data_IF_626068041666
#
_entry.id   IF_626068041666
#
_cell.length_a   1.000
_cell.length_b   1.000
_cell.length_c   1.000
_cell.angle_alpha   90.00
_cell.angle_beta   90.00
_cell.angle_gamma   90.00
#
_symmetry.space_group_name_H-M   'P 1'
#
loop_
_entity.id
_entity.type
_entity.pdbx_description
1 polymer ?
#
# COMPACT_ATOMS: atom_id res chain seq x y z
N UNK A 1 -14.04 15.15 -31.27
CA UNK A 1 -13.43 14.40 -31.71
C UNK A 1 -12.93 13.30 -30.78
N UNK A 2 -14.24 12.70 -29.89
CA UNK A 2 -13.74 11.68 -28.98
C UNK A 2 -13.76 10.55 -28.62
N UNK A 3 -12.64 9.84 -28.72
CA UNK A 3 -12.57 8.19 -28.44
C UNK A 3 -12.88 7.60 -26.98
N UNK A 4 -14.32 8.01 -26.71
CA UNK A 4 -14.60 6.89 -25.63
C UNK A 4 -14.03 5.41 -25.91
N UNK A 5 -12.91 5.37 -24.98
CA UNK A 5 -12.97 3.60 -25.24
C UNK A 5 -14.03 2.59 -24.51
N UNK A 6 -14.58 2.27 -25.39
CA UNK A 6 -15.75 0.68 -24.81
C UNK A 6 -15.01 -0.04 -24.29
N UNK A 7 -15.76 0.22 -22.87
CA UNK A 7 -15.47 -1.03 -22.09
C UNK A 7 -16.89 -2.01 -23.07
N UNK A 8 -15.99 -2.66 -23.57
CA UNK A 8 -16.59 -4.25 -23.97
C UNK A 8 -18.25 -4.41 -23.35
N UNK A 9 -19.35 -4.68 -23.38
CA UNK A 9 -20.48 -4.89 -22.99
C UNK A 9 -20.57 -6.62 -23.50
N UNK A 10 -19.32 -7.31 -23.50
CA UNK A 10 -19.36 -8.97 -23.97
C UNK A 10 -19.77 -9.78 -22.60
N UNK A 11 -20.79 -10.33 -23.21
CA UNK A 11 -21.94 -11.31 -22.05
C UNK A 11 -20.42 -12.41 -21.74
N UNK A 12 -20.31 -12.21 -20.65
CA UNK A 12 -19.74 -13.30 -19.60
C UNK A 12 -20.11 -13.40 -18.46
N UNK A 13 -20.82 -14.35 -17.69
CA UNK A 13 -21.35 -14.46 -15.92
C UNK A 13 -20.19 -14.11 -15.26
N UNK A 14 -20.81 -12.61 -14.87
CA UNK A 14 -19.81 -12.14 -13.57
C UNK A 14 -21.25 -12.61 -12.97
N UNK A 15 -21.35 -13.01 -12.16
CA UNK A 15 -22.03 -12.85 -10.37
C UNK A 15 -22.47 -11.17 -10.02
N UNK A 16 -23.86 -10.56 -10.92
CA UNK A 16 -24.87 -9.80 -10.37
C UNK A 16 -26.03 -9.39 -8.73
N UNK A 17 -24.60 -10.09 -7.75
CA UNK A 17 -24.80 -9.44 -6.58
C UNK A 17 -24.57 -8.07 -6.71
N UNK A 18 -25.94 -7.33 -6.42
CA UNK A 18 -26.43 -5.61 -6.09
C UNK A 18 -24.74 -5.45 -5.51
N UNK A 19 -24.38 -4.20 -6.70
CA UNK A 19 -23.44 -3.54 -6.02
C UNK A 19 -23.47 -2.56 -5.18
N UNK A 20 -23.48 -3.29 -3.87
CA UNK A 20 -23.56 -1.58 -3.12
C UNK A 20 -22.09 -1.01 -3.10
N UNK A 21 -22.41 -0.01 -3.53
CA UNK A 21 -21.40 1.35 -3.89
C UNK A 21 -21.42 1.94 -2.63
N UNK A 22 -21.69 1.59 -0.93
CA UNK A 22 -21.32 1.79 -0.05
C UNK A 22 -20.34 0.91 0.53
N UNK A 23 -19.96 1.41 1.67
CA UNK A 23 -19.17 0.59 2.56
C UNK A 23 -19.81 0.37 4.06
N UNK A 24 -20.36 -1.20 3.99
CA UNK A 24 -21.03 -1.16 5.24
C UNK A 24 -20.06 -1.77 6.42
N UNK A 25 -20.58 -2.78 7.30
CA UNK A 25 -19.95 -4.03 7.85
C UNK A 25 -18.76 -4.38 7.02
N UNK A 26 -19.13 -4.60 5.87
CA UNK A 26 -18.15 -5.38 4.83
C UNK A 26 -18.01 -4.03 3.83
N UNK A 27 -16.51 -4.15 3.09
CA UNK A 27 -16.00 -2.79 2.24
C UNK A 27 -15.96 -3.20 0.68
N UNK A 28 -17.05 -1.99 -0.15
CA UNK A 28 -17.21 -2.12 -0.99
C UNK A 28 -16.23 -3.01 -2.23
N UNK A 29 -16.69 -3.90 -3.12
CA UNK A 29 -15.70 -4.13 -4.21
C UNK A 29 -14.95 -2.89 -4.94
N UNK A 30 -15.63 -1.92 -4.94
CA UNK A 30 -14.81 -0.65 -5.51
C UNK A 30 -13.65 -0.14 -4.54
N UNK A 31 -14.31 0.17 -3.23
CA UNK A 31 -12.96 0.67 -2.46
C UNK A 31 -11.59 -0.24 -2.17
N UNK A 32 -11.76 -1.76 -1.72
CA UNK A 32 -10.73 -2.30 -2.13
C UNK A 32 -10.10 -2.47 -3.09
N UNK A 33 -10.95 -2.65 -4.25
CA UNK A 33 -10.32 -2.33 -5.35
C UNK A 33 -9.11 -1.20 -6.12
N UNK A 34 -9.64 0.15 -5.50
CA UNK A 34 -9.21 0.86 -5.20
C UNK A 34 -7.52 0.85 -4.95
N UNK A 35 -7.82 0.44 -3.47
CA UNK A 35 -6.35 0.17 -2.61
C UNK A 35 -5.39 -0.72 -3.13
N UNK A 36 -6.29 -2.05 -3.74
CA UNK A 36 -5.15 -3.03 -4.22
C UNK A 36 -4.65 -2.43 -5.61
N UNK A 37 -5.42 -1.62 -6.36
CA UNK A 37 -4.84 -0.65 -7.65
C UNK A 37 -3.99 0.05 -7.27
N UNK A 38 -3.53 0.43 -6.36
CA UNK A 38 -2.37 0.94 -5.90
C UNK A 38 -1.26 0.87 -5.32
N UNK A 39 -1.27 -0.24 -4.46
CA UNK A 39 -0.35 -0.99 -4.13
C UNK A 39 0.11 -2.25 -5.32
N UNK A 40 -0.47 -2.33 -5.55
CA UNK A 40 -0.02 -2.87 -7.60
C UNK A 40 0.84 -1.92 -7.99
N UNK A 41 0.23 -1.12 -8.71
CA UNK A 41 0.49 0.10 -9.27
C UNK A 41 2.40 0.47 -8.39
N UNK A 42 2.61 0.77 -7.00
CA UNK A 42 3.61 0.62 -6.41
C UNK A 42 4.66 -0.41 -6.48
N UNK A 43 4.13 -1.74 -6.52
CA UNK A 43 4.95 -2.81 -6.43
C UNK A 43 5.45 -3.03 -7.81
N UNK A 44 4.23 -3.27 -8.73
CA UNK A 44 4.98 -3.36 -10.39
C UNK A 44 5.60 -2.47 -11.08
N UNK A 45 5.28 -0.79 -10.60
CA UNK A 45 5.56 0.13 -11.34
C UNK A 45 4.92 0.12 -12.40
N UNK A 46 3.21 0.41 -12.33
CA UNK A 46 2.89 0.08 -13.39
C UNK A 46 1.69 1.65 -13.13
N UNK A 47 2.04 2.37 -13.55
CA UNK A 47 1.49 3.99 -13.57
C UNK A 47 0.13 3.72 -14.25
N UNK A 48 -0.32 2.78 -15.19
CA UNK A 48 -1.96 2.60 -15.42
C UNK A 48 -2.49 1.72 -14.35
N UNK A 49 -2.20 0.97 -13.62
CA UNK A 49 -3.26 1.13 -12.77
C UNK A 49 -3.71 2.00 -11.38
N UNK A 50 -2.50 2.84 -11.41
CA UNK A 50 -2.86 4.28 -10.65
C UNK A 50 -3.86 4.97 -11.46
N UNK A 51 -3.77 5.07 -12.59
CA UNK A 51 -4.88 5.70 -13.81
C UNK A 51 -6.34 5.05 -12.99
N UNK A 52 -6.34 4.18 -12.78
CA UNK A 52 -7.14 3.17 -13.15
C UNK A 52 -8.51 2.91 -11.80
N UNK A 53 -7.34 3.50 -10.69
CA UNK A 53 -7.50 4.14 -9.18
C UNK A 53 -8.31 5.26 -8.84
N UNK A 54 -7.59 6.40 -9.70
CA UNK A 54 -7.92 7.78 -10.40
C UNK A 54 -9.62 8.01 -10.83
N UNK A 55 -9.83 6.97 -11.79
CA UNK A 55 -10.81 6.97 -12.69
C UNK A 55 -12.08 6.46 -11.41
N UNK A 56 -11.59 5.48 -10.78
CA UNK A 56 -12.90 4.84 -9.65
C UNK A 56 -12.86 6.23 -8.85
N UNK A 57 -11.99 6.83 -8.26
CA UNK A 57 -11.36 7.79 -7.00
C UNK A 57 -13.09 9.10 -7.76
N UNK A 58 -12.85 9.18 -8.87
CA UNK A 58 -13.30 10.41 -9.72
C UNK A 58 -14.88 9.78 -9.89
N UNK A 59 -14.96 8.52 -9.86
CA UNK A 59 -16.68 8.26 -9.98
C UNK A 59 -17.19 8.29 -8.28
N UNK A 60 -16.62 8.57 -7.67
CA UNK A 60 -17.25 8.59 -6.10
C UNK A 60 -16.91 9.50 -5.44
N UNK A 61 -16.40 10.62 -6.38
CA UNK A 61 -15.84 12.25 -5.52
C UNK A 61 -17.20 12.85 -5.25
N UNK A 62 -18.43 12.63 -5.79
CA UNK A 62 -19.62 13.68 -5.36
C UNK A 62 -19.97 12.53 -3.76
N UNK A 63 -19.54 11.16 -3.44
CA UNK A 63 -20.04 10.81 -2.41
C UNK A 63 -19.17 11.13 -1.25
N UNK A 64 -17.82 11.25 -1.44
CA UNK A 64 -16.74 11.40 -0.78
C UNK A 64 -16.42 12.89 -0.14
N UNK A 65 -17.41 13.82 -0.84
CA UNK A 65 -17.39 15.02 -0.75
C UNK A 65 -18.87 15.40 0.18
N UNK A 66 -20.09 14.84 -0.10
CA UNK A 66 -20.64 15.26 0.55
C UNK A 66 -21.33 13.98 1.73
N UNK A 67 -20.85 12.87 1.77
CA UNK A 67 -21.47 12.21 2.40
C UNK A 67 -19.60 10.53 2.65
N UNK A 68 -18.79 11.72 3.03
CA UNK A 68 -17.81 10.41 3.09
C UNK A 68 -17.75 9.33 4.70
N UNK A 69 -18.87 9.42 5.22
CA UNK A 69 -18.86 8.22 6.39
C UNK A 69 -20.12 6.81 5.90
N UNK A 70 -20.50 6.81 4.83
CA UNK A 70 -20.78 5.75 4.36
C UNK A 70 -20.00 5.20 2.99
N UNK A 71 -18.37 5.79 2.86
CA UNK A 71 -17.96 4.67 2.06
C UNK A 71 -15.97 5.13 2.94
N UNK A 72 -15.87 4.92 4.49
CA UNK A 72 -14.86 4.77 4.94
C UNK A 72 -13.49 4.23 4.39
N UNK A 73 -13.84 3.04 3.45
CA UNK A 73 -12.51 2.52 2.88
C UNK A 73 -12.40 2.81 1.54
N UNK A 74 -13.56 3.89 0.79
CA UNK A 74 -12.91 4.70 -0.26
C UNK A 74 -12.13 5.78 0.37
N UNK A 75 -12.67 6.62 1.39
CA UNK A 75 -11.64 7.56 2.11
C UNK A 75 -10.42 7.08 2.15
N UNK A 76 -10.10 6.03 2.96
CA UNK A 76 -8.43 5.06 3.41
C UNK A 76 -7.71 4.97 2.03
N UNK A 77 -8.77 4.71 1.50
CA UNK A 77 -8.01 4.57 -0.20
C UNK A 77 -7.51 5.81 -0.43
N UNK A 78 -8.41 7.23 -1.09
CA UNK A 78 -8.20 8.11 -1.21
C UNK A 78 -7.42 8.66 -0.49
N UNK A 79 -6.54 8.49 0.80
CA UNK A 79 -5.51 9.27 1.41
C UNK A 79 -4.78 8.25 0.75
N UNK A 80 -4.60 6.94 1.11
CA UNK A 80 -3.14 6.42 0.51
C UNK A 80 -2.75 6.99 -1.21
N UNK A 81 -4.07 7.22 -1.84
CA UNK A 81 -4.16 7.98 -3.32
C UNK A 81 -2.66 8.97 -3.52
N UNK A 82 -3.04 9.74 -2.84
CA UNK A 82 -2.45 11.49 -2.34
C UNK A 82 -0.73 11.01 -1.27
N UNK A 83 -1.07 10.51 -0.48
CA UNK A 83 0.35 9.93 0.48
C UNK A 83 1.58 8.89 0.20
N UNK A 84 1.21 8.21 -1.21
CA UNK A 84 1.44 7.23 -1.74
C UNK A 84 1.81 5.96 -0.70
N UNK A 85 1.96 4.98 -0.85
CA UNK A 85 1.99 4.01 -0.17
C UNK A 85 3.80 3.97 0.16
N UNK A 86 4.31 3.31 1.44
CA UNK A 86 5.33 3.22 2.21
C UNK A 86 5.67 1.94 1.39
N UNK A 87 7.23 1.13 0.73
CA UNK A 87 7.10 -0.10 0.88
C UNK A 87 8.24 -0.37 1.24
N UNK A 88 8.54 -0.91 2.14
CA UNK A 88 9.37 -2.07 2.79
C UNK A 88 9.65 -3.46 2.29
N UNK A 89 11.12 -3.47 1.94
CA UNK A 89 11.57 -4.62 0.80
C UNK A 89 12.69 -5.26 1.96
N UNK A 90 12.37 -6.37 2.25
CA UNK A 90 13.13 -7.35 2.89
C UNK A 90 13.88 -8.45 1.49
N UNK A 91 15.28 -8.35 1.64
CA UNK A 91 16.02 -9.05 1.04
C UNK A 91 16.78 -10.29 2.11
N UNK A 92 16.48 -11.14 1.30
CA UNK A 92 16.75 -12.74 2.34
C UNK A 92 18.08 -13.19 2.21
N UNK A 93 19.12 -13.73 3.27
CA UNK A 93 20.40 -14.11 2.81
C UNK A 93 20.90 -15.62 3.38
N UNK A 94 21.22 -16.64 2.56
CA UNK A 94 21.27 -17.63 2.75
C UNK A 94 22.45 -18.02 4.39
N UNK A 95 23.31 -16.93 4.69
CA UNK A 95 23.94 -16.66 5.58
C UNK A 95 23.65 -16.14 6.46
N UNK A 96 22.14 -15.53 6.77
CA UNK A 96 21.76 -14.82 7.86
C UNK A 96 19.99 -14.71 7.77
N UNK A 97 19.53 -16.06 7.87
CA UNK A 97 17.89 -16.14 7.49
C UNK A 97 17.24 -15.73 8.99
N UNK A 98 17.69 -15.71 9.95
CA UNK A 98 17.33 -15.11 11.29
C UNK A 98 17.00 -13.44 10.88
N UNK A 99 17.93 -13.11 10.58
CA UNK A 99 18.32 -11.11 10.45
C UNK A 99 16.68 -10.66 9.50
N UNK A 100 16.70 -11.76 8.89
CA UNK A 100 15.23 -11.49 7.76
C UNK A 100 13.81 -11.27 8.33
N UNK A 101 13.96 -12.56 8.98
CA UNK A 101 12.71 -12.78 10.03
C UNK A 101 12.33 -11.56 10.81
N UNK A 102 14.19 -11.32 11.64
CA UNK A 102 13.74 -9.81 12.77
C UNK A 102 13.65 -8.60 12.11
N UNK A 103 14.25 -8.26 10.63
CA UNK A 103 13.53 -7.37 9.55
C UNK A 103 12.27 -7.17 9.50
N UNK A 104 11.25 -8.34 8.96
CA UNK A 104 9.96 -8.57 8.61
C UNK A 104 9.07 -8.37 9.73
N UNK A 105 9.62 -8.55 11.14
CA UNK A 105 9.34 -8.98 12.42
C UNK A 105 8.84 -7.31 12.67
N UNK A 106 9.96 -6.62 12.75
CA UNK A 106 10.00 -5.06 13.15
C UNK A 106 9.08 -4.58 11.88
N UNK A 107 9.38 -4.74 11.27
CA UNK A 107 8.35 -3.97 9.68
C UNK A 107 6.88 -4.42 10.06
N UNK A 108 6.78 -5.82 10.27
CA UNK A 108 5.30 -5.30 10.66
C UNK A 108 4.65 -5.05 12.13
N UNK A 109 5.18 -5.15 12.91
CA UNK A 109 4.70 -4.59 14.57
C UNK A 109 5.00 -2.92 13.84
N UNK A 110 5.69 -2.46 13.48
CA UNK A 110 5.74 -1.14 13.17
C UNK A 110 4.52 -0.12 12.05
N UNK A 111 3.65 0.02 12.93
CA UNK A 111 2.52 0.71 12.12
C UNK A 111 2.68 2.08 11.44
N UNK A 112 2.44 1.91 9.68
CA UNK A 112 2.71 3.02 8.95
C UNK A 112 1.57 2.95 7.85
N UNK A 113 0.39 4.20 7.48
CA UNK A 113 -0.30 3.80 6.71
C UNK A 113 0.21 3.70 5.33
N UNK A 114 -0.87 2.48 4.43
CA UNK A 114 -0.41 2.26 3.20
C UNK A 114 0.60 1.54 3.24
N UNK A 115 1.63 0.83 4.33
CA UNK A 115 2.70 0.39 3.87
C UNK A 115 2.22 -0.93 3.22
N UNK A 116 3.49 -1.01 2.49
CA UNK A 116 3.45 -2.64 1.81
C UNK A 116 4.67 -3.12 2.30
N UNK A 117 4.69 -4.48 2.73
CA UNK A 117 5.88 -5.04 3.10
C UNK A 117 5.91 -6.26 2.17
N UNK A 118 7.30 -6.25 1.69
CA UNK A 118 7.26 -7.88 0.54
C UNK A 118 8.78 -8.52 1.29
N UNK A 119 8.94 -9.87 1.24
CA UNK A 119 10.55 -10.32 0.75
C UNK A 119 10.97 -10.33 -0.38
N UNK A 120 11.90 -9.73 -0.76
CA UNK A 120 12.44 -10.24 -2.41
C UNK A 120 13.59 -11.63 -2.30
N UNK A 121 12.72 -12.12 -2.73
CA UNK A 121 12.71 -13.91 -2.70
C UNK A 121 14.18 -14.36 -2.46
N UNK A 122 14.36 -15.40 -1.83
CA UNK A 122 15.80 -15.97 -1.61
C UNK A 122 16.04 -16.55 -2.47
N UNK A 123 17.20 -16.35 -3.10
CA UNK A 123 17.88 -17.28 -4.52
C UNK A 123 18.17 -18.61 -3.88
N UNK A 124 18.16 -19.04 -3.25
CA UNK A 124 17.50 -20.14 -2.69
C UNK A 124 16.63 -20.92 -2.94
N UNK A 125 15.25 -20.01 -2.95
CA UNK A 125 14.07 -20.56 -3.16
C UNK A 125 12.76 -20.46 -4.80
N UNK A 126 13.68 -19.34 -4.98
CA UNK A 126 13.17 -19.13 -6.13
C UNK A 126 14.43 -18.70 -7.27
N UNK A 127 15.15 -19.63 -8.02
CA UNK A 127 16.36 -18.87 -8.84
C UNK A 127 16.48 -17.77 -9.81
N UNK A 128 15.25 -18.01 -10.29
CA UNK A 128 14.35 -17.19 -11.61
C UNK A 128 14.15 -15.81 -10.34
N UNK A 129 14.04 -15.51 -9.27
CA UNK A 129 13.93 -14.23 -8.57
C UNK A 129 12.80 -13.78 -8.09
N UNK A 130 11.62 -14.70 -8.34
CA UNK A 130 9.95 -14.21 -8.05
C UNK A 130 9.37 -13.25 -9.03
N UNK A 131 8.30 -13.23 -8.58
CA UNK A 131 7.39 -12.01 -9.68
C UNK A 131 7.76 -11.23 -8.98
N UNK A 132 7.99 -10.10 -7.85
CA UNK A 132 8.34 -8.83 -7.87
C UNK A 132 9.64 -8.36 -8.94
N UNK A 133 10.70 -9.40 -8.37
CA UNK A 133 11.69 -9.49 -9.01
C UNK A 133 12.33 -9.36 -10.57
N UNK A 134 11.17 -9.67 -11.11
CA UNK A 134 10.93 -9.69 -12.72
C UNK A 134 10.07 -8.81 -12.95
N UNK A 135 9.23 -8.06 -12.20
CA UNK A 135 8.66 -7.20 -12.89
C UNK A 135 8.69 -5.69 -11.69
N UNK A 136 10.07 -5.41 -11.13
CA UNK A 136 10.49 -4.23 -10.77
C UNK A 136 11.57 -3.98 -10.89
N UNK A 137 12.30 -2.77 -11.36
CA UNK A 137 13.40 -2.91 -11.90
C UNK A 137 14.38 -2.63 -10.37
N UNK A 138 13.96 -1.54 -9.33
CA UNK A 138 14.52 -1.34 -8.48
C UNK A 138 14.47 -2.74 -7.69
N UNK A 139 13.62 -3.49 -7.44
CA UNK A 139 13.71 -4.52 -6.67
C UNK A 139 14.77 -5.92 -6.82
N UNK A 140 15.32 -5.86 -8.12
CA UNK A 140 15.57 -6.49 -8.95
C UNK A 140 17.11 -5.95 -8.55
N UNK A 141 17.62 -4.71 -8.14
CA UNK A 141 18.94 -4.49 -8.01
C UNK A 141 19.42 -4.43 -6.85
N UNK A 142 18.36 -4.70 -5.42
CA UNK A 142 18.53 -4.86 -4.00
C UNK A 142 19.03 -6.08 -3.36
N UNK A 143 20.04 -5.78 -3.34
CA UNK A 143 21.04 -7.57 -2.53
C UNK A 143 21.13 -7.20 -1.29
N UNK A 144 21.49 -8.60 0.08
CA UNK A 144 22.17 -8.90 0.92
C UNK A 144 23.15 -7.86 1.05
N UNK A 145 23.61 -7.40 2.25
CA UNK A 145 24.43 -6.20 2.51
C UNK A 145 25.83 -6.98 3.76
N UNK A 146 26.67 -7.47 2.55
CA UNK A 146 27.87 -8.36 3.24
C UNK A 146 27.74 -10.05 3.78
N UNK A 147 26.82 -10.48 3.34
CA UNK A 147 25.72 -11.92 3.47
C UNK A 147 25.14 -11.75 4.54
N UNK A 148 24.23 -10.62 5.28
CA UNK A 148 23.05 -10.04 5.99
C UNK A 148 21.95 -9.72 5.07
N UNK A 149 21.03 -10.13 5.47
CA UNK A 149 19.42 -9.44 5.26
C UNK A 149 19.74 -8.03 5.41
N UNK A 150 18.78 -7.69 4.15
CA UNK A 150 18.87 -5.82 4.18
C UNK A 150 17.26 -5.39 4.19
N UNK A 151 17.08 -4.64 4.34
CA UNK A 151 15.65 -4.00 4.23
C UNK A 151 16.24 -2.40 3.57
N UNK A 152 15.18 -2.01 2.89
CA UNK A 152 14.95 -0.67 1.70
C UNK A 152 13.67 -0.38 2.30
N UNK A 153 13.37 1.47 3.06
CA UNK A 153 12.52 1.62 2.39
C UNK A 153 12.20 2.41 1.60
N UNK A 154 11.00 2.40 1.07
CA UNK A 154 10.81 3.35 -0.35
C UNK A 154 9.56 3.90 -0.01
N UNK A 155 9.81 5.53 -0.61
CA UNK A 155 8.92 6.64 -0.52
C UNK A 155 8.79 7.19 -1.65
N UNK A 156 7.83 7.75 -2.52
CA UNK A 156 7.76 8.57 -3.78
C UNK A 156 8.96 8.20 -4.95
N UNK A 157 8.95 7.34 -5.06
CA UNK A 157 10.12 6.11 -5.77
C UNK A 157 11.10 6.87 -5.75
N UNK A 158 11.65 6.46 -4.78
CA UNK A 158 12.85 6.79 -4.04
C UNK A 158 13.07 5.78 -2.79
N UNK A 159 14.54 4.67 -3.42
CA UNK A 159 14.67 4.19 -1.85
C UNK A 159 15.78 4.10 -0.96
N UNK A 160 15.95 4.53 0.48
CA UNK A 160 16.94 4.57 1.04
C UNK A 160 17.99 3.56 0.83
N UNK A 161 19.36 3.89 1.40
CA UNK A 161 19.96 2.74 1.42
C UNK A 161 19.77 1.56 2.27
N UNK A 162 20.45 0.47 2.00
CA UNK A 162 20.29 -0.51 3.14
C UNK A 162 20.77 -0.69 4.77
N UNK A 163 19.96 -1.28 5.19
CA UNK A 163 20.00 -1.28 6.40
C UNK A 163 19.55 -2.58 7.12
N UNK A 164 20.84 -3.53 7.72
CA UNK A 164 20.64 -4.74 8.44
C UNK A 164 20.27 -4.99 9.87
N UNK A 165 20.11 -4.06 10.46
CA UNK A 165 19.74 -3.82 11.85
C UNK A 165 18.08 -3.65 12.07
N UNK A 166 17.15 -3.84 12.91
CA UNK A 166 15.88 -3.76 13.19
C UNK A 166 15.64 -2.04 14.00
N UNK A 167 16.82 -1.04 14.51
CA UNK A 167 16.78 -0.48 15.21
C UNK A 167 17.25 0.66 13.96
N UNK A 168 17.87 0.64 12.87
CA UNK A 168 17.71 1.23 12.01
C UNK A 168 16.79 1.33 10.91
N UNK A 169 16.13 -0.11 10.83
CA UNK A 169 14.66 0.08 9.94
C UNK A 169 13.61 1.23 10.80
N UNK A 170 13.65 0.69 11.90
CA UNK A 170 12.15 1.34 12.81
C UNK A 170 12.82 3.25 12.75
N UNK A 171 13.89 3.60 12.13
CA UNK A 171 14.44 4.63 12.64
C UNK A 171 13.83 5.80 11.11
N UNK A 172 14.07 4.74 9.92
CA UNK A 172 13.63 5.35 8.63
C UNK A 172 12.43 5.18 8.54
N UNK A 173 11.42 4.27 9.34
CA UNK A 173 9.90 4.11 9.26
C UNK A 173 9.09 5.01 9.93
N UNK A 174 10.18 5.88 11.06
CA UNK A 174 9.79 7.29 12.04
C UNK A 174 9.11 6.81 12.88
N UNK A 175 8.55 8.19 13.89
CA UNK A 175 7.71 7.82 15.04
C UNK A 175 6.07 6.40 14.81
N UNK A 176 5.96 5.92 15.24
CA UNK A 176 5.21 4.97 15.24
C UNK A 176 3.79 6.02 14.75
N UNK A 177 2.57 5.87 13.96
CA UNK A 177 1.65 7.05 13.96
C UNK A 177 0.68 6.47 15.39
N UNK A 178 0.61 7.59 15.78
CA UNK A 178 -0.40 7.09 17.24
C UNK A 178 -1.85 6.60 17.20
N UNK A 179 -1.69 5.14 17.80
CA UNK A 179 -2.90 4.73 18.28
C UNK A 179 -3.78 5.28 18.49
N UNK A 180 -5.00 4.79 17.80
CA UNK A 180 -6.43 5.82 17.66
C UNK A 180 -7.29 6.65 18.92
N UNK A 181 -6.29 6.48 20.13
CA UNK A 181 -6.42 6.80 21.12
C UNK A 181 -6.77 8.42 21.43
N UNK A 182 -5.04 9.06 20.73
CA UNK A 182 -4.85 10.51 20.45
C UNK A 182 -5.36 10.55 19.38
N UNK A 183 -5.89 10.54 18.20
CA UNK A 183 -6.93 10.97 17.27
C UNK A 183 -8.34 11.41 18.01
N UNK A 184 -8.72 10.36 18.77
CA UNK A 184 -9.95 11.35 19.00
C UNK A 184 -10.03 12.06 20.18
N UNK A 185 -9.08 12.58 20.68
CA UNK A 185 -8.27 13.54 21.48
C UNK A 185 -8.29 14.75 20.43
N UNK A 186 -8.21 14.76 19.39
CA UNK A 186 -8.20 15.65 17.98
C UNK A 186 -9.62 16.06 17.96
N UNK A 187 -10.27 15.12 17.48
CA UNK A 187 -11.20 15.55 17.43
C UNK A 187 -12.32 15.83 18.24
N UNK A 188 -12.34 15.29 19.63
CA UNK A 188 -13.08 16.28 20.61
C UNK A 188 -12.37 17.42 21.42
N UNK A 189 -11.91 18.31 20.76
CA UNK A 189 -11.47 19.60 20.86
C UNK A 189 -12.21 20.50 20.30
N UNK A 190 -13.45 20.10 21.09
CA UNK A 190 -14.57 20.94 20.73
C UNK A 190 -14.48 22.59 20.52
N UNK A 191 -14.94 23.34 19.22
CA UNK A 191 -15.56 24.26 19.32
C UNK A 191 -16.22 25.40 20.38
N UNK A 192 -16.16 26.00 21.32
CA UNK A 192 -16.73 26.11 22.19
C UNK A 192 -17.68 27.30 20.97
N UNK A 193 -19.42 26.74 21.88
CA UNK A 193 -21.13 27.38 21.12
C UNK A 193 -20.56 28.91 21.78
N UNK A 194 -20.69 29.87 20.75
CA UNK A 194 -20.76 31.26 20.76
C UNK A 194 -21.85 31.11 21.31
N UNK A 195 -22.56 31.33 22.67
CA UNK A 195 -23.95 32.15 22.92
C UNK A 195 -23.89 33.39 22.63
#
# INVERSE_FOLDING_TARGET
>A
MAMVGKFDQGRSTTCEFRRNNQDGAEPSANSVSVSNLLRLSALLERPELREKAAAVLTAFAERLVKVPMVVPRMVSALMLYHDAPTMVIVTGSSEDPEGADALLKAAETHLVSGKILALADDPRDDPDGGLLRRRNEAVKRMKPLHGKAAAYVCRHHTCSLPVTSTEALVALLGPPEPRSEAMAASVNGARPRRT
#
